data_IF_759558389609
#
_entry.id   IF_759558389609
#
_cell.length_a   1.000
_cell.length_b   1.000
_cell.length_c   1.000
_cell.angle_alpha   90.00
_cell.angle_beta   90.00
_cell.angle_gamma   90.00
#
_symmetry.space_group_name_H-M   'P 1'
#
loop_
_entity.id
_entity.type
_entity.pdbx_description
1 polymer ?
#
# COMPACT_ATOMS: atom_id res chain seq x y z
N UNK A 1 -11.50 -9.34 -22.03
CA UNK A 1 -10.03 -8.90 -22.17
C UNK A 1 -9.82 -7.45 -22.12
N UNK A 2 -11.17 -6.82 -20.79
CA UNK A 2 -10.82 -5.15 -21.15
C UNK A 2 -9.76 -4.08 -21.23
N UNK A 3 -8.78 -5.11 -20.42
CA UNK A 3 -7.44 -4.27 -20.26
C UNK A 3 -6.56 -4.34 -21.51
N UNK A 4 -6.77 -5.35 -22.22
CA UNK A 4 -6.37 -5.71 -24.08
C UNK A 4 -6.42 -4.43 -24.68
N UNK A 5 -8.30 -4.74 -25.18
CA UNK A 5 -8.82 -3.18 -25.53
C UNK A 5 -8.82 -2.16 -25.49
N UNK A 6 -8.20 -1.54 -24.33
CA UNK A 6 -8.30 0.04 -23.97
C UNK A 6 -7.42 0.17 -23.32
N UNK A 7 -5.52 0.00 -23.57
CA UNK A 7 -4.45 0.58 -23.50
C UNK A 7 -4.13 1.45 -22.73
N UNK A 8 -5.22 2.81 -22.60
CA UNK A 8 -4.55 3.86 -22.38
C UNK A 8 -5.42 4.66 -21.47
N UNK A 9 -6.63 3.61 -20.72
CA UNK A 9 -7.02 3.50 -19.33
C UNK A 9 -6.34 2.76 -18.47
N UNK A 10 -6.19 3.27 -16.84
CA UNK A 10 -5.50 3.15 -16.04
C UNK A 10 -5.30 1.56 -16.22
N UNK A 11 -6.35 1.22 -15.92
CA UNK A 11 -5.79 -0.55 -15.67
C UNK A 11 -5.17 -1.28 -17.04
N UNK A 12 -5.56 -0.71 -18.59
CA UNK A 12 -4.55 -1.25 -19.52
C UNK A 12 -3.43 -0.41 -19.31
N UNK A 13 -2.45 0.44 -18.68
CA UNK A 13 -1.46 0.88 -18.30
C UNK A 13 -0.77 -0.16 -17.07
N UNK A 14 -1.24 -0.40 -16.30
CA UNK A 14 -1.15 -1.24 -15.00
C UNK A 14 -1.12 -2.96 -15.50
N UNK A 15 -1.60 -3.52 -16.19
CA UNK A 15 -2.08 -4.38 -16.91
C UNK A 15 -0.47 -4.67 -17.78
N UNK A 16 0.43 -3.74 -18.64
CA UNK A 16 1.93 -3.91 -18.80
C UNK A 16 2.98 -3.76 -17.84
N UNK A 17 2.05 -3.68 -16.81
CA UNK A 17 3.43 -3.77 -15.76
C UNK A 17 3.28 -4.93 -14.82
N UNK A 18 2.13 -5.75 -14.99
CA UNK A 18 2.34 -6.52 -14.24
C UNK A 18 3.16 -7.48 -14.17
N UNK A 19 3.43 -8.53 -12.80
CA UNK A 19 4.29 -9.41 -12.48
C UNK A 19 4.30 -10.69 -12.77
N UNK A 20 4.62 -11.83 -13.10
CA UNK A 20 4.42 -13.22 -13.47
C UNK A 20 3.25 -13.44 -12.76
N UNK A 21 2.38 -14.91 -13.05
CA UNK A 21 1.32 -15.65 -12.54
C UNK A 21 2.03 -15.59 -11.52
N UNK A 22 1.10 -15.58 -10.02
CA UNK A 22 1.57 -16.55 -8.93
C UNK A 22 0.21 -17.86 -9.08
N UNK A 23 1.11 -18.99 -8.53
CA UNK A 23 -0.22 -19.83 -8.45
C UNK A 23 -0.75 -20.19 -7.53
N UNK A 24 -0.60 -20.22 -5.82
CA UNK A 24 -1.03 -19.85 -5.06
C UNK A 24 -1.11 -18.40 -4.25
N UNK A 25 -2.29 -18.09 -3.41
CA UNK A 25 -2.40 -17.08 -2.26
C UNK A 25 -0.88 -16.32 -1.41
N UNK A 26 -0.33 -17.62 -0.81
CA UNK A 26 0.70 -17.77 -0.25
C UNK A 26 1.68 -16.63 -0.65
N UNK A 27 2.08 -17.23 -1.88
CA UNK A 27 3.12 -16.71 -3.11
C UNK A 27 2.43 -15.58 -3.24
N UNK A 28 1.64 -15.01 -3.65
CA UNK A 28 0.99 -13.69 -3.55
C UNK A 28 1.28 -12.84 -2.94
N UNK A 29 1.26 -13.28 -1.57
CA UNK A 29 1.44 -12.24 -0.16
C UNK A 29 2.98 -12.24 0.30
N UNK A 30 3.41 -13.23 -0.02
CA UNK A 30 5.04 -13.44 -0.18
C UNK A 30 5.92 -12.58 -0.89
N UNK A 31 5.67 -12.20 -2.35
CA UNK A 31 5.80 -11.43 -3.33
C UNK A 31 5.66 -10.35 -3.09
N UNK A 32 4.14 -10.15 -2.87
CA UNK A 32 4.04 -8.39 -2.36
C UNK A 32 4.73 -8.14 -0.96
N UNK A 33 4.86 -8.44 0.02
CA UNK A 33 6.14 -7.70 0.72
C UNK A 33 7.46 -7.53 0.20
N UNK A 34 7.62 -9.09 -0.43
CA UNK A 34 9.41 -8.91 -0.49
C UNK A 34 9.71 -8.29 -1.31
N UNK A 35 8.43 -8.14 -2.34
CA UNK A 35 9.22 -6.68 -3.80
C UNK A 35 8.62 -5.93 -3.88
N UNK A 36 7.82 -5.79 -2.68
CA UNK A 36 6.98 -4.49 -2.80
C UNK A 36 5.98 -3.90 -3.51
N UNK A 37 5.41 -4.81 -4.03
CA UNK A 37 4.32 -4.90 -5.14
C UNK A 37 3.19 -4.63 -4.57
N UNK A 38 2.36 -3.71 -4.80
CA UNK A 38 0.71 -3.48 -4.93
C UNK A 38 0.01 -4.74 -5.56
N UNK A 39 -0.93 -5.27 -5.09
CA UNK A 39 -1.72 -6.31 -5.36
C UNK A 39 -3.64 -5.73 -5.87
N UNK A 40 -3.81 -6.01 -7.27
CA UNK A 40 -4.53 -5.25 -7.97
C UNK A 40 -5.99 -7.08 -7.61
N UNK A 41 -7.01 -6.71 -6.70
CA UNK A 41 -7.78 -7.87 -6.66
C UNK A 41 -9.44 -6.86 -6.35
N UNK A 42 -10.29 -7.81 -6.39
CA UNK A 42 -12.00 -7.42 -5.67
C UNK A 42 -11.49 -7.33 -4.14
N UNK A 43 -12.36 -6.34 -3.43
CA UNK A 43 -11.91 -6.64 -2.64
C UNK A 43 -12.11 -7.71 -1.43
N UNK A 44 -13.09 -8.64 -2.13
CA UNK A 44 -13.43 -9.73 -1.29
C UNK A 44 -12.03 -10.60 -1.30
N UNK A 45 -11.25 -10.77 -2.84
CA UNK A 45 -9.99 -11.14 -2.72
C UNK A 45 -8.96 -10.88 -1.32
N UNK A 46 -9.01 -9.56 -1.39
CA UNK A 46 -8.50 -8.49 -0.96
C UNK A 46 -8.09 -9.20 0.86
N UNK A 47 -10.12 -9.16 1.36
CA UNK A 47 -9.99 -9.58 2.46
C UNK A 47 -9.67 -10.75 2.68
N UNK A 48 -9.96 -11.91 2.14
CA UNK A 48 -9.85 -13.22 2.28
C UNK A 48 -7.78 -13.48 2.35
N UNK A 49 -6.96 -12.85 1.69
CA UNK A 49 -5.89 -12.52 1.81
C UNK A 49 -4.99 -12.03 2.83
N UNK A 50 -5.70 -11.21 3.68
CA UNK A 50 -5.52 -10.61 5.11
C UNK A 50 -5.98 -11.41 6.09
N UNK A 51 -7.24 -12.01 5.84
CA UNK A 51 -7.63 -13.08 6.62
C UNK A 51 -6.56 -14.24 7.13
N UNK A 52 -6.52 -14.92 5.96
CA UNK A 52 -5.44 -16.27 5.84
C UNK A 52 -4.10 -15.48 6.22
N UNK A 53 -3.68 -14.67 5.50
CA UNK A 53 -2.10 -14.16 6.30
C UNK A 53 -2.36 -13.29 8.12
N UNK A 54 -3.43 -13.21 8.28
CA UNK A 54 -3.41 -13.21 9.89
C UNK A 54 -3.73 -14.11 11.10
N UNK A 55 -4.40 -15.18 10.28
CA UNK A 55 -4.47 -16.35 10.99
C UNK A 55 -3.30 -17.40 10.94
N UNK A 56 -2.13 -16.97 10.33
CA UNK A 56 -1.36 -17.77 10.31
C UNK A 56 0.13 -17.12 11.43
N UNK A 57 0.04 -15.61 11.06
CA UNK A 57 0.72 -14.95 11.49
C UNK A 57 0.79 -14.06 13.14
N UNK A 58 -0.62 -13.99 13.05
CA UNK A 58 -1.03 -13.17 14.03
C UNK A 58 -0.98 -11.58 13.91
N UNK A 59 -0.50 -11.17 13.21
CA UNK A 59 0.14 -9.51 12.70
C UNK A 59 -0.96 -8.99 11.27
N UNK A 60 -1.03 -7.78 11.59
CA UNK A 60 -1.68 -6.90 10.10
C UNK A 60 -0.56 -6.28 9.45
N UNK A 61 0.10 -7.64 8.63
CA UNK A 61 1.12 -7.02 7.78
C UNK A 61 0.93 -6.25 6.29
N UNK A 62 -0.60 -6.49 5.92
CA UNK A 62 -0.97 -6.42 4.76
C UNK A 62 -2.25 -5.00 5.16
N UNK A 63 -2.33 -4.14 4.56
CA UNK A 63 -3.23 -3.03 4.28
C UNK A 63 -4.22 -2.54 2.84
N UNK A 64 -5.08 -2.40 3.13
CA UNK A 64 -6.46 -2.16 1.60
C UNK A 64 -6.41 -0.72 1.59
N UNK A 65 -6.01 -0.52 0.46
CA UNK A 65 -6.03 0.79 -0.43
C UNK A 65 -7.80 0.62 -1.39
N UNK A 66 -8.82 1.51 -0.65
CA UNK A 66 -9.63 1.24 -1.43
C UNK A 66 -9.25 2.12 -2.65
N UNK A 67 -9.50 1.39 -3.70
CA UNK A 67 -9.03 2.02 -5.63
C UNK A 67 -10.33 1.83 -6.34
N UNK A 68 -11.40 2.65 -6.60
CA UNK A 68 -12.40 2.39 -7.75
C UNK A 68 -11.69 2.02 -9.08
N UNK A 69 -10.51 0.99 -9.12
CA UNK A 69 -10.02 0.95 -10.35
C UNK A 69 -10.54 -0.46 -11.07
N UNK A 70 -11.36 -0.93 -10.56
CA UNK A 70 -11.69 -2.30 -11.16
C UNK A 70 -13.55 -2.44 -10.84
N UNK A 71 -14.20 -2.43 -11.98
CA UNK A 71 -15.25 -2.53 -11.54
C UNK A 71 -16.26 -3.56 -10.74
N UNK A 72 -17.22 -3.39 -9.82
CA UNK A 72 -17.89 -4.29 -9.32
C UNK A 72 -17.81 -5.80 -9.85
N UNK A 73 -17.37 -6.86 -9.61
CA UNK A 73 -17.20 -8.30 -9.56
C UNK A 73 -18.12 -8.98 -9.59
N UNK A 74 -19.01 -9.86 -9.51
CA UNK A 74 -19.70 -10.71 -8.84
C UNK A 74 -19.44 -11.97 -8.94
N UNK A 75 -19.52 -13.12 -8.30
CA UNK A 75 -19.41 -14.34 -8.22
C UNK A 75 -20.66 -14.95 -8.29
N UNK A 76 -20.82 -15.58 -9.65
CA UNK A 76 -22.15 -16.91 -9.77
C UNK A 76 -21.55 -18.16 -9.64
N UNK A 77 -22.72 -19.17 -10.07
CA UNK A 77 -22.36 -20.45 -10.11
C UNK A 77 -22.70 -20.47 -11.59
N UNK A 78 -21.88 -21.30 -11.94
CA UNK A 78 -21.47 -21.97 -13.57
C UNK A 78 -22.63 -23.24 -13.32
N UNK A 79 -23.24 -23.13 -14.71
CA UNK A 79 -24.12 -25.02 -14.91
C UNK A 79 -24.01 -24.90 -16.35
N UNK A 80 -23.75 -26.43 -16.79
CA UNK A 80 -23.94 -26.78 -18.15
C UNK A 80 -25.45 -26.00 -18.29
N UNK A 81 -24.88 -26.13 -20.18
CA UNK A 81 -26.70 -25.69 -20.84
C UNK A 81 -27.38 -26.74 -20.65
N UNK A 82 -28.49 -26.04 -20.24
CA UNK A 82 -29.74 -26.76 -20.35
C UNK A 82 -29.98 -27.68 -18.99
N UNK A 83 -28.99 -27.43 -18.35
CA UNK A 83 -29.10 -27.41 -16.60
C UNK A 83 -30.50 -27.80 -16.14
N UNK A 84 -31.95 -28.70 -15.37
CA UNK A 84 -32.34 -28.41 -14.60
C UNK A 84 -32.32 -27.94 -13.80
N UNK A 85 -31.17 -28.44 -12.81
CA UNK A 85 -30.41 -27.68 -11.33
C UNK A 85 -30.84 -26.10 -11.20
N UNK A 86 -30.33 -24.87 -12.62
CA UNK A 86 -29.99 -23.92 -12.40
C UNK A 86 -31.24 -23.19 -11.99
N UNK A 87 -32.54 -23.39 -12.52
CA UNK A 87 -33.64 -22.37 -11.90
C UNK A 87 -34.06 -22.90 -10.20
N UNK A 88 -33.79 -24.29 -10.31
CA UNK A 88 -34.28 -25.03 -8.34
C UNK A 88 -33.14 -23.98 -7.89
N UNK A 89 -32.27 -24.46 -8.28
CA UNK A 89 -30.89 -23.98 -7.14
C UNK A 89 -30.86 -22.15 -6.88
N UNK A 90 -30.80 -21.55 -8.34
CA UNK A 90 -31.26 -20.23 -8.35
C UNK A 90 -32.50 -19.54 -6.95
N UNK A 91 -33.04 -20.49 -7.37
CA UNK A 91 -34.36 -19.95 -6.66
C UNK A 91 -33.88 -20.20 -5.04
N UNK A 92 -33.27 -21.44 -4.22
CA UNK A 92 -32.75 -21.82 -3.18
C UNK A 92 -31.54 -20.56 -2.48
N UNK A 93 -31.11 -20.15 -3.73
CA UNK A 93 -29.40 -19.69 -3.15
C UNK A 93 -30.68 -18.17 -3.23
N UNK A 94 -31.07 -17.44 -3.94
CA UNK A 94 -32.37 -16.45 -3.35
C UNK A 94 -32.88 -16.18 -1.62
N UNK A 95 -33.33 -17.64 -1.77
CA UNK A 95 -33.99 -17.72 -0.08
C UNK A 95 -32.74 -17.48 0.86
N UNK A 96 -31.33 -18.43 0.71
CA UNK A 96 -30.26 -17.99 1.32
C UNK A 96 -29.78 -16.27 1.61
N UNK A 97 -29.41 -15.52 0.32
CA UNK A 97 -29.16 -14.29 0.42
C UNK A 97 -30.73 -13.31 0.95
N UNK A 98 -31.89 -13.56 0.62
CA UNK A 98 -32.64 -13.03 1.53
C UNK A 98 -32.97 -13.27 3.01
N UNK A 99 -32.71 -14.42 3.55
CA UNK A 99 -32.35 -14.77 4.49
C UNK A 99 -31.08 -14.16 5.52
N UNK A 100 -30.24 -13.93 5.32
CA UNK A 100 -29.20 -13.04 5.89
C UNK A 100 -28.13 -14.03 6.04
N UNK A 101 -27.93 -15.01 5.98
CA UNK A 101 -27.66 -16.21 5.59
C UNK A 101 -25.51 -16.29 5.14
N UNK A 102 -26.24 -15.98 3.90
CA UNK A 102 -24.92 -15.62 2.88
C UNK A 102 -23.94 -14.83 3.73
N UNK A 103 -24.75 -13.24 4.34
CA UNK A 103 -23.96 -11.93 4.88
C UNK A 103 -22.94 -12.78 6.21
N UNK A 104 -23.36 -13.23 6.85
CA UNK A 104 -23.34 -13.58 8.44
C UNK A 104 -22.16 -14.75 7.65
N UNK A 105 -22.26 -15.59 7.14
CA UNK A 105 -21.36 -16.86 6.58
C UNK A 105 -19.82 -16.06 5.95
N UNK A 106 -19.75 -15.15 5.24
CA UNK A 106 -19.19 -14.27 4.88
C UNK A 106 -18.59 -12.97 5.84
N UNK A 107 -19.43 -12.37 7.46
CA UNK A 107 -18.79 -12.05 8.08
C UNK A 107 -17.51 -12.53 8.82
N UNK A 108 -18.32 -13.46 8.95
CA UNK A 108 -17.75 -14.60 10.24
C UNK A 108 -16.71 -15.28 9.65
N UNK A 109 -16.21 -15.40 8.81
CA UNK A 109 -14.89 -15.80 8.02
C UNK A 109 -14.05 -15.02 8.13
N UNK A 110 -14.35 -13.83 7.44
CA UNK A 110 -13.97 -12.57 7.34
C UNK A 110 -13.70 -11.58 8.71
N UNK A 111 -13.59 -12.46 9.89
CA UNK A 111 -13.90 -11.21 10.94
C UNK A 111 -12.41 -11.30 11.11
N UNK A 112 -11.60 -11.95 11.04
CA UNK A 112 -9.93 -11.46 11.03
C UNK A 112 -9.19 -10.24 10.49
N UNK A 113 -9.94 -10.05 9.50
CA UNK A 113 -9.26 -9.23 8.24
C UNK A 113 -9.83 -7.65 8.72
N UNK A 114 -11.08 -7.81 9.50
CA UNK A 114 -11.97 -6.48 9.94
C UNK A 114 -10.85 -5.65 11.66
N UNK A 115 -10.54 -6.73 11.84
CA UNK A 115 -9.48 -6.44 13.26
C UNK A 115 -8.17 -5.84 12.62
N UNK A 116 -7.96 -6.28 11.25
CA UNK A 116 -6.78 -5.07 10.51
C UNK A 116 -7.04 -4.11 9.94
N UNK A 117 -8.20 -4.21 9.56
CA UNK A 117 -9.50 -2.98 9.14
C UNK A 117 -9.64 -1.89 9.90
N UNK A 118 -9.82 -2.14 11.26
CA UNK A 118 -10.13 -1.15 12.12
C UNK A 118 -8.93 0.16 12.45
N UNK A 119 -9.51 1.36 11.75
CA UNK A 119 -9.04 2.38 12.15
C UNK A 119 -8.28 2.75 13.60
N UNK A 120 -7.00 2.48 13.06
CA UNK A 120 -5.92 2.80 14.26
C UNK A 120 -6.77 3.97 14.80
N UNK A 121 -6.98 3.92 16.43
CA UNK A 121 -7.27 5.15 17.17
C UNK A 121 -6.11 6.04 17.23
N UNK A 122 -5.25 5.80 16.60
CA UNK A 122 -4.19 6.74 16.63
C UNK A 122 -4.07 7.46 15.03
N UNK A 123 -4.77 7.28 14.27
CA UNK A 123 -4.69 8.45 13.36
C UNK A 123 -5.13 9.37 13.30
N UNK A 124 -3.61 10.51 13.72
CA UNK A 124 -3.02 11.34 14.36
C UNK A 124 -2.92 11.25 16.07
N UNK A 125 -1.85 9.84 15.95
CA UNK A 125 -0.54 10.73 16.80
C UNK A 125 0.58 11.33 16.13
N UNK A 126 0.79 12.32 16.16
CA UNK A 126 1.45 12.71 15.37
C UNK A 126 3.13 12.55 16.21
N UNK A 127 3.40 11.65 15.86
CA UNK A 127 4.59 11.08 16.30
C UNK A 127 5.58 12.25 16.97
N UNK A 128 6.37 12.42 17.99
CA UNK A 128 7.17 13.12 18.62
C UNK A 128 8.50 13.45 17.29
N UNK A 129 8.33 14.19 17.26
CA UNK A 129 9.38 14.86 16.45
C UNK A 129 10.86 14.47 16.63
N UNK A 130 11.44 13.91 16.01
CA UNK A 130 12.99 13.36 16.45
C UNK A 130 14.00 14.15 16.22
N UNK A 131 14.77 13.75 16.96
CA UNK A 131 16.08 15.12 16.77
C UNK A 131 16.86 14.46 15.05
N UNK A 132 16.32 13.18 14.72
CA UNK A 132 16.93 12.97 12.69
C UNK A 132 15.64 13.87 12.16
N UNK A 133 14.93 13.78 12.24
CA UNK A 133 13.94 15.12 11.61
C UNK A 133 14.78 16.43 11.15
N UNK A 134 15.28 16.95 12.35
CA UNK A 134 15.98 17.55 12.30
C UNK A 134 17.39 18.11 11.80
N UNK A 135 17.50 16.62 10.86
CA UNK A 135 19.42 16.74 10.78
C UNK A 135 19.39 17.65 9.53
N UNK A 136 18.28 17.60 8.90
CA UNK A 136 18.78 18.64 7.50
C UNK A 136 19.05 19.78 7.97
N UNK A 137 18.22 20.43 9.38
CA UNK A 137 18.51 21.73 10.07
C UNK A 137 20.05 22.24 10.38
N UNK A 138 19.99 21.41 10.95
CA UNK A 138 21.95 20.94 11.72
C UNK A 138 23.07 20.96 10.31
N UNK A 139 22.52 20.28 9.23
CA UNK A 139 23.89 20.11 8.93
C UNK A 139 23.94 21.65 7.50
N UNK A 140 22.78 22.41 7.42
CA UNK A 140 22.75 23.56 7.10
C UNK A 140 23.23 24.53 7.59
N UNK A 141 22.76 24.22 8.90
CA UNK A 141 23.71 25.41 10.13
C UNK A 141 24.86 24.76 10.08
N UNK A 142 25.75 23.71 10.37
CA UNK A 142 27.12 23.11 10.48
C UNK A 142 27.90 24.00 9.32
N UNK A 143 27.41 23.24 8.09
CA UNK A 143 27.94 24.07 6.86
C UNK A 143 27.87 25.60 6.56
N UNK A 144 26.92 26.43 6.96
CA UNK A 144 27.21 27.48 6.86
C UNK A 144 28.09 28.18 8.40
N UNK A 145 28.07 27.63 9.24
CA UNK A 145 29.23 27.84 10.07
C UNK A 145 30.51 27.21 9.69
N UNK A 146 30.93 26.67 9.13
CA UNK A 146 32.36 26.11 8.60
C UNK A 146 32.59 27.24 7.83
N UNK A 147 31.77 27.81 6.16
CA UNK A 147 31.94 28.69 5.35
C UNK A 147 32.51 29.45 6.15
N UNK A 148 31.48 30.32 7.11
CA UNK A 148 31.62 31.96 7.99
C UNK A 148 33.02 31.79 7.96
N UNK A 149 33.47 30.86 8.60
CA UNK A 149 34.98 30.32 9.35
C UNK A 149 36.29 30.96 8.26
N UNK A 150 35.73 30.21 7.42
CA UNK A 150 36.24 29.96 6.69
C UNK A 150 36.36 31.17 5.78
N UNK A 151 35.91 32.01 5.66
CA UNK A 151 35.45 33.50 5.22
C UNK A 151 36.38 34.46 5.89
N UNK A 152 36.11 34.37 7.66
CA UNK A 152 36.86 34.74 8.41
C UNK A 152 38.24 34.70 8.30
N UNK A 153 39.32 33.02 7.96
CA UNK A 153 39.76 33.26 8.21
C UNK A 153 40.90 33.88 6.98
N UNK A 154 40.33 33.73 5.78
CA UNK A 154 41.09 34.37 4.68
C UNK A 154 41.02 35.40 4.73
N UNK A 155 39.79 36.51 5.09
CA UNK A 155 40.04 38.07 5.56
C UNK A 155 41.18 38.15 6.45
N UNK A 156 41.63 38.06 7.26
CA UNK A 156 42.66 37.57 8.82
C UNK A 156 43.86 37.91 7.68
N UNK A 157 43.92 36.49 7.05
CA UNK A 157 44.96 36.51 6.22
C UNK A 157 45.58 37.20 5.34
N UNK A 158 44.78 37.92 4.52
CA UNK A 158 44.64 38.64 3.57
C UNK A 158 44.89 40.20 4.31
N UNK A 159 44.36 40.51 4.96
CA UNK A 159 44.59 41.70 6.11
C UNK A 159 45.63 42.05 6.77
N UNK A 160 46.15 40.63 7.37
CA UNK A 160 47.83 40.72 7.51
C UNK A 160 48.54 41.46 6.67
N UNK A 161 48.40 40.71 5.40
CA UNK A 161 49.21 40.36 4.38
C UNK A 161 49.19 41.93 3.80
N UNK A 162 48.14 42.27 3.72
CA UNK A 162 48.13 44.18 3.23
C UNK A 162 48.82 44.55 3.70
N UNK A 163 48.28 44.80 5.34
CA UNK A 163 49.07 45.45 6.35
C UNK A 163 50.85 45.56 6.69
N UNK A 164 50.95 43.73 6.58
CA UNK A 164 52.88 43.94 6.09
C UNK A 164 53.43 44.27 5.61
N UNK A 165 52.31 44.84 3.86
CA UNK A 165 53.32 44.91 2.65
C UNK A 165 53.14 46.77 2.73
N UNK A 166 52.54 47.20 3.50
CA UNK A 166 52.49 48.50 3.72
C UNK A 166 53.58 49.18 4.70
N UNK A 167 54.10 48.48 5.44
CA UNK A 167 55.21 48.95 6.45
C UNK A 167 56.85 48.30 5.96
N UNK A 168 56.85 48.09 4.80
CA UNK A 168 58.25 47.93 4.04
C UNK A 168 57.86 49.13 2.96
#
# INVERSE_FOLDING_TARGET
NYALTQPDYVLGKMWKKRTDYQPDAKNVITTALKDKVAVIAPEMIHLGLMTGDFSEFGECRLALCEANLIPPVYMTYGYPKNSPLQVRFDIMLLRVVQSGIANHLISSNLWNSTWCMKPSNSLSESRPLVVTDFLGLFSIYGIGMAFSVLVFIIEVATGRKAKSKINT
#
